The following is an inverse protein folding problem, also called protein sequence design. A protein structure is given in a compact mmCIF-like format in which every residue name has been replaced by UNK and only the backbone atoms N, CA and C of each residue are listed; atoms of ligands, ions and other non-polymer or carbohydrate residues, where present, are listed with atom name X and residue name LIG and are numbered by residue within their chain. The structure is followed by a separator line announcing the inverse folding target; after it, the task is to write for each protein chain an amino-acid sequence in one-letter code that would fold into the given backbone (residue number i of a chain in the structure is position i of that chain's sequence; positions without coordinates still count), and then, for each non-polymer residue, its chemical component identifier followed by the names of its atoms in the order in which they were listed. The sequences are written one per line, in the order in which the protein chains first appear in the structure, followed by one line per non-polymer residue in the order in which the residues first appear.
data_IF_391411266374
#
_entry.id   IF_391411266374
#
_cell.length_a   1.000
_cell.length_b   1.000
_cell.length_c   1.000
_cell.angle_alpha   90.00
_cell.angle_beta   90.00
_cell.angle_gamma   90.00
#
_symmetry.space_group_name_H-M   'P 1'
#
loop_
_entity.id
_entity.type
_entity.pdbx_description
1 polymer ?
#
# COMPACT_ATOMS: atom_id res chain seq x y z
N UNK A 1 -1.01 4.49 26.36
CA UNK A 1 -1.04 5.65 24.96
C UNK A 1 -2.01 5.08 24.19
N UNK A 2 -3.25 5.16 24.13
CA UNK A 2 -4.29 5.26 22.99
C UNK A 2 -4.20 5.58 21.02
N UNK A 3 -4.31 4.39 20.69
CA UNK A 3 -4.17 4.42 19.09
C UNK A 3 -5.27 5.64 18.20
N UNK A 4 -4.88 6.91 18.28
CA UNK A 4 -5.38 7.81 17.53
C UNK A 4 -5.40 7.45 15.99
N UNK A 5 -6.96 6.73 15.49
CA UNK A 5 -7.20 6.72 14.19
C UNK A 5 -7.60 7.96 13.16
N UNK A 6 -7.12 7.95 12.28
CA UNK A 6 -7.63 8.68 10.74
C UNK A 6 -9.39 7.96 10.93
N UNK A 7 -10.17 9.26 10.68
CA UNK A 7 -11.60 9.28 10.49
C UNK A 7 -11.60 8.21 9.14
N UNK A 8 -12.40 8.04 9.17
CA UNK A 8 -12.71 7.06 7.63
C UNK A 8 -13.53 7.81 6.58
N UNK A 9 -14.27 8.26 6.98
CA UNK A 9 -15.12 9.59 6.13
C UNK A 9 -14.11 10.62 5.38
N UNK A 10 -13.39 10.73 6.19
CA UNK A 10 -12.03 11.96 5.93
C UNK A 10 -11.39 11.26 4.74
N UNK A 11 -10.74 10.40 5.28
CA UNK A 11 -9.69 9.12 4.19
C UNK A 11 -10.58 9.21 2.80
N UNK A 12 -11.69 8.77 3.17
CA UNK A 12 -12.62 8.35 1.48
C UNK A 12 -12.48 9.87 0.60
N UNK A 13 -13.20 10.90 1.52
CA UNK A 13 -13.30 12.24 1.01
C UNK A 13 -11.62 12.69 0.61
N UNK A 14 -10.44 12.27 0.93
CA UNK A 14 -9.52 12.60 0.63
C UNK A 14 -9.13 11.53 -1.20
N UNK A 15 -9.45 10.78 -0.86
CA UNK A 15 -9.46 9.60 -2.06
C UNK A 15 -10.00 9.83 -3.22
N UNK A 16 -11.48 10.87 -2.73
CA UNK A 16 -12.31 11.00 -4.01
C UNK A 16 -11.94 12.32 -4.50
N UNK A 17 -11.79 13.30 -3.98
CA UNK A 17 -11.16 14.58 -3.80
C UNK A 17 -9.92 14.69 -4.96
N UNK A 18 -9.10 13.84 -4.64
CA UNK A 18 -7.41 13.93 -5.10
C UNK A 18 -7.58 12.89 -5.81
N UNK A 19 -7.95 11.56 -6.16
CA UNK A 19 -7.60 10.33 -7.13
C UNK A 19 -8.76 9.76 -7.36
N UNK A 20 -9.75 10.17 -7.46
CA UNK A 20 -11.15 10.37 -8.81
C UNK A 20 -11.16 11.41 -9.93
N UNK A 21 -11.21 10.34 -11.04
CA UNK A 21 -12.18 10.91 -12.19
C UNK A 21 -13.40 10.88 -12.83
N UNK A 22 -13.73 11.51 -13.76
CA UNK A 22 -15.14 11.17 -14.74
C UNK A 22 -14.89 9.69 -15.17
N UNK A 23 -13.78 8.44 -14.89
CA UNK A 23 -14.21 7.04 -15.54
C UNK A 23 -13.96 6.16 -14.24
N UNK A 24 -13.70 6.85 -13.03
CA UNK A 24 -13.66 6.32 -11.65
C UNK A 24 -12.33 6.67 -10.93
N UNK A 25 -12.67 5.42 -9.89
CA UNK A 25 -11.42 6.00 -8.81
C UNK A 25 -9.92 5.41 -9.49
N UNK A 26 -9.09 6.65 -9.68
CA UNK A 26 -7.56 6.10 -9.73
C UNK A 26 -6.64 5.66 -8.33
N UNK A 27 -7.17 5.08 -7.73
CA UNK A 27 -6.75 4.91 -6.49
C UNK A 27 -6.61 3.39 -6.21
N UNK A 28 -6.70 2.44 -5.61
CA UNK A 28 -6.45 0.52 -4.66
C UNK A 28 -5.84 0.60 -3.94
N UNK A 29 -6.90 0.44 -2.59
CA UNK A 29 -6.31 0.55 -1.14
C UNK A 29 -6.51 -1.15 -0.84
N UNK A 30 -4.62 -1.11 -0.36
CA UNK A 30 -4.69 -2.38 0.35
C UNK A 30 -4.80 -2.69 1.94
N UNK A 31 -5.96 -3.27 2.25
CA UNK A 31 -6.29 -2.96 3.78
C UNK A 31 -5.52 -4.20 4.45
N UNK A 32 -4.47 -4.67 5.07
CA UNK A 32 -3.88 -5.75 5.83
C UNK A 32 -4.21 -5.93 7.31
N UNK A 33 -5.45 -5.26 7.69
CA UNK A 33 -5.69 -5.48 8.95
C UNK A 33 -6.75 -6.90 9.06
N UNK A 34 -6.24 -7.51 10.11
CA UNK A 34 -7.65 -8.54 10.23
C UNK A 34 -8.68 -8.00 10.95
N UNK A 35 -8.63 -7.19 12.28
CA UNK A 35 -9.63 -6.50 13.08
C UNK A 35 -9.64 -4.99 12.94
N UNK A 36 -9.58 -4.51 11.53
CA UNK A 36 -10.02 -2.87 10.80
C UNK A 36 -10.74 -3.77 9.66
N UNK A 37 -11.61 -4.25 9.52
CA UNK A 37 -12.40 -4.24 8.15
C UNK A 37 -13.42 -2.69 8.19
N UNK A 38 -13.62 -2.80 6.78
CA UNK A 38 -14.80 -1.65 6.48
C UNK A 38 -14.95 -2.19 4.76
N UNK A 39 -16.28 -1.79 4.79
CA UNK A 39 -17.25 -1.93 3.55
C UNK A 39 -16.29 -1.35 1.92
N UNK A 40 -15.77 -2.26 1.22
CA UNK A 40 -15.10 -1.56 0.01
C UNK A 40 -15.77 -0.71 -0.73
N UNK A 41 -17.40 -0.66 -0.64
CA UNK A 41 -17.95 0.70 -1.00
C UNK A 41 -17.89 1.85 -0.13
N UNK A 42 -17.29 2.00 1.11
CA UNK A 42 -16.66 3.02 1.66
C UNK A 42 -15.56 3.94 0.61
N UNK A 43 -14.92 3.33 -0.58
CA UNK A 43 -13.31 3.64 -0.84
C UNK A 43 -14.42 3.35 -2.57
N UNK A 44 -15.45 3.45 -3.20
CA UNK A 44 -15.68 3.18 -4.63
C UNK A 44 -15.70 1.73 -4.97
N UNK A 45 -15.66 1.01 -4.26
CA UNK A 45 -14.78 -0.36 -4.36
C UNK A 45 -13.37 -0.95 -4.62
N UNK A 46 -13.09 0.14 -4.42
CA UNK A 46 -11.55 0.38 -5.06
C UNK A 46 -10.85 0.21 -3.36
N UNK A 47 -10.87 -1.23 -2.78
CA UNK A 47 -10.46 -1.86 -2.21
C UNK A 47 -10.28 -3.08 -2.23
N UNK A 48 -8.72 -3.79 -2.05
CA UNK A 48 -8.19 -5.33 -1.79
C UNK A 48 -8.16 -5.54 -0.48
N UNK A 49 -8.62 -6.16 0.41
CA UNK A 49 -8.33 -7.26 1.56
C UNK A 49 -7.41 -8.25 1.59
N UNK A 50 -6.64 -7.95 2.39
CA UNK A 50 -5.61 -8.99 2.74
C UNK A 50 -5.38 -8.97 4.67
N UNK A 51 -6.16 -9.74 4.97
CA UNK A 51 -5.87 -9.80 6.42
C UNK A 51 -5.27 -10.59 6.90
N UNK A 52 -4.18 -9.94 7.29
CA UNK A 52 -2.94 -10.73 7.78
C UNK A 52 -3.03 -10.81 9.58
N UNK A 53 -2.74 -11.64 10.37
CA UNK A 53 -2.57 -11.54 11.62
C UNK A 53 -1.73 -11.02 12.48
N UNK A 54 -1.86 -10.43 13.60
CA UNK A 54 -1.09 -9.43 14.52
C UNK A 54 0.42 -10.54 14.71
N UNK A 55 1.56 -10.21 14.06
CA UNK A 55 2.67 -10.98 14.23
C UNK A 55 3.30 -12.20 13.25
N UNK A 56 2.34 -11.97 12.54
CA UNK A 56 2.35 -12.86 11.28
C UNK A 56 2.89 -12.84 10.58
N UNK A 57 4.22 -13.49 9.23
CA UNK A 57 4.66 -13.12 8.86
C UNK A 57 3.76 -13.66 7.11
N UNK A 58 3.35 -12.49 6.66
CA UNK A 58 2.41 -12.65 5.76
C UNK A 58 3.09 -13.90 4.41
N UNK A 59 2.24 -14.58 3.80
CA UNK A 59 2.74 -15.46 2.79
C UNK A 59 2.93 -15.38 1.67
N UNK A 60 4.10 -16.00 1.29
CA UNK A 60 4.92 -15.74 0.05
C UNK A 60 3.90 -15.41 -0.93
N UNK A 61 3.14 -16.60 -1.08
CA UNK A 61 1.70 -16.58 -2.12
C UNK A 61 1.24 -15.52 -2.04
N UNK A 62 0.58 -14.88 -0.79
CA UNK A 62 -0.68 -13.40 -0.74
C UNK A 62 0.61 -12.15 -0.98
N UNK A 63 1.80 -12.29 -0.81
CA UNK A 63 2.61 -11.50 -0.98
C UNK A 63 2.80 -11.07 -2.36
N UNK A 64 3.41 -12.23 -3.02
CA UNK A 64 3.34 -12.08 -4.46
C UNK A 64 1.99 -11.60 -5.14
N UNK A 65 1.05 -12.56 -4.78
CA UNK A 65 -0.74 -11.53 -5.56
C UNK A 65 -0.73 -10.31 -5.36
N UNK A 66 0.10 -9.83 -3.80
CA UNK A 66 -0.52 -8.17 -3.41
C UNK A 66 0.25 -7.32 -4.54
N UNK A 67 1.70 -8.31 -4.68
CA UNK A 67 2.39 -7.32 -5.06
C UNK A 67 2.92 -7.39 -7.42
N UNK A 68 1.95 -8.10 -7.55
CA UNK A 68 1.32 -8.29 -8.99
C UNK A 68 0.31 -7.67 -9.36
N UNK A 69 -0.93 -7.45 -8.20
CA UNK A 69 -1.78 -6.52 -7.97
C UNK A 69 -1.65 -5.11 -8.06
N UNK A 70 -0.66 -4.87 -7.16
CA UNK A 70 -0.45 -3.58 -6.83
C UNK A 70 0.02 -2.97 -8.39
N UNK A 71 1.41 -4.04 -8.85
CA UNK A 71 2.34 -3.67 -10.26
C UNK A 71 1.18 -3.27 -11.33
N UNK A 72 -0.07 -4.42 -11.63
CA UNK A 72 -1.45 -4.13 -12.28
C UNK A 72 -1.48 -2.59 -12.24
N UNK A 73 -2.44 -2.53 -11.02
CA UNK A 73 -2.68 -1.50 -10.84
C UNK A 73 -2.30 0.06 -11.78
N UNK A 74 -1.22 -0.03 -11.09
CA UNK A 74 -0.51 1.48 -11.83
C UNK A 74 -0.06 1.42 -13.25
N UNK A 75 0.14 -0.03 -13.80
CA UNK A 75 0.48 0.27 -15.08
C UNK A 75 -0.50 0.67 -15.74
N UNK A 76 -1.96 0.32 -15.36
CA UNK A 76 -3.20 0.90 -16.32
C UNK A 76 -3.16 2.21 -16.45
N UNK A 77 -2.93 3.11 -15.77
CA UNK A 77 -2.83 4.03 -16.11
C UNK A 77 -2.16 4.79 -15.16
N UNK A 78 -0.99 6.33 -15.92
CA UNK A 78 -0.23 7.31 -15.20
C UNK A 78 -0.58 8.07 -13.97
N UNK A 79 -1.88 7.93 -13.81
CA UNK A 79 -2.72 8.67 -12.47
C UNK A 79 -2.82 8.17 -11.79
N UNK A 80 -2.44 6.87 -11.92
CA UNK A 80 -3.05 5.69 -10.89
C UNK A 80 -2.18 5.54 -9.37
N UNK A 81 -2.97 6.08 -8.36
CA UNK A 81 -2.24 5.54 -6.95
C UNK A 81 -2.60 4.04 -6.19
N UNK A 82 -1.85 4.09 -5.25
CA UNK A 82 -1.93 2.80 -4.50
C UNK A 82 -1.62 3.75 -2.76
N UNK A 83 -2.89 2.96 -2.18
CA UNK A 83 -2.25 3.17 -0.35
C UNK A 83 -2.35 1.68 0.15
N UNK A 84 -1.50 1.48 0.80
CA UNK A 84 -1.32 0.20 2.01
C UNK A 84 -1.34 0.78 3.24
N UNK A 85 -2.41 -0.07 3.86
CA UNK A 85 -1.95 0.27 5.29
C UNK A 85 -2.52 -1.03 5.81
N UNK A 86 -1.80 -0.76 7.48
CA UNK A 86 -2.26 -1.45 8.62
C UNK A 86 -2.89 -0.70 9.87
N UNK A 87 -2.79 -0.71 10.88
CA UNK A 87 -2.91 -0.60 12.15
C UNK A 87 -2.65 0.31 12.62
N UNK A 88 -0.90 0.94 12.38
CA UNK A 88 -0.04 1.57 12.19
C UNK A 88 0.84 2.04 11.18
N UNK A 89 0.47 1.61 9.99
CA UNK A 89 1.37 2.02 8.71
C UNK A 89 3.09 1.69 9.30
N UNK A 90 3.65 0.75 9.94
CA UNK A 90 5.05 0.18 10.18
C UNK A 90 5.18 -1.14 9.40
N UNK A 91 5.15 -1.85 10.36
CA UNK A 91 5.95 -3.36 9.67
C UNK A 91 5.11 -4.16 8.25
N UNK A 92 4.01 -4.33 8.19
CA UNK A 92 3.28 -5.22 7.40
C UNK A 92 3.43 -4.41 6.43
N UNK A 93 2.69 -2.46 6.21
CA UNK A 93 3.37 -1.72 5.18
C UNK A 93 4.36 -1.59 4.70
N UNK A 94 5.45 -1.81 5.54
CA UNK A 94 6.92 -1.41 5.00
C UNK A 94 7.02 -2.82 4.19
N UNK A 95 6.94 -3.75 4.62
CA UNK A 95 7.29 -5.24 4.29
C UNK A 95 6.48 -5.08 2.59
N UNK A 96 5.16 -4.79 2.38
CA UNK A 96 4.26 -5.12 1.41
C UNK A 96 5.15 -3.99 0.21
N UNK A 97 5.46 -2.60 0.79
CA UNK A 97 5.68 -1.30 -0.04
C UNK A 97 7.24 -1.74 -0.40
N UNK A 98 8.29 -2.45 0.33
CA UNK A 98 9.55 -2.91 0.10
C UNK A 98 9.28 -3.81 -1.22
N UNK A 99 8.54 -5.05 -0.92
CA UNK A 99 8.29 -5.87 -1.83
C UNK A 99 8.07 -5.42 -3.52
N UNK A 100 6.92 -4.13 -3.51
CA UNK A 100 6.42 -4.03 -4.40
C UNK A 100 7.71 -2.91 -5.23
N UNK A 101 8.27 -2.58 -4.41
CA UNK A 101 9.97 -1.25 -5.09
C UNK A 101 10.59 -2.40 -5.43
N UNK A 102 10.59 -3.42 -4.99
CA UNK A 102 11.77 -4.49 -5.38
C UNK A 102 11.31 -5.22 -6.89
N UNK A 103 9.97 -5.57 -6.70
CA UNK A 103 9.23 -6.28 -7.80
C UNK A 103 9.43 -5.22 -9.04
N UNK A 104 8.93 -4.16 -8.75
CA UNK A 104 8.57 -3.21 -9.99
C UNK A 104 9.78 -2.37 -10.50
N UNK A 105 11.12 -2.42 -10.12
CA UNK A 105 12.37 -1.73 -10.27
C UNK A 105 12.08 -0.36 -9.69
N UNK A 106 11.15 -0.21 -8.58
CA UNK A 106 11.15 1.50 -8.27
C UNK A 106 12.75 1.80 -8.19
N UNK A 107 13.20 0.98 -7.01
CA UNK A 107 15.16 1.84 -6.32
C UNK A 107 15.65 1.28 -7.28
N UNK A 108 16.10 2.36 -8.19
CA UNK A 108 17.26 2.35 -9.23
C UNK A 108 17.40 4.07 -8.37
N UNK A 109 17.61 4.62 -7.48
CA UNK A 109 18.62 5.56 -7.27
C UNK A 109 19.78 5.53 -7.23
N UNK A 110 20.53 6.50 -7.56
CA UNK A 110 21.98 6.55 -8.01
C UNK A 110 22.44 6.69 -6.24
N UNK A 111 21.93 7.59 -5.32
CA UNK A 111 22.16 7.84 -3.79
C UNK A 111 22.05 5.84 -3.32
N UNK A 112 21.82 5.31 -3.83
CA UNK A 112 21.71 3.32 -3.24
C UNK A 112 22.80 2.87 -4.38
N UNK A 113 23.15 3.39 -4.96
CA UNK A 113 24.17 2.73 -6.34
C UNK A 113 24.83 1.35 -5.55
N UNK A 114 25.28 1.91 -4.32
CA UNK A 114 26.59 0.92 -3.57
C UNK A 114 26.09 -0.63 -2.24
N UNK A 115 24.49 -0.03 -1.95
CA UNK A 115 23.56 -0.52 -1.50
C UNK A 115 22.90 -1.93 -2.00
N UNK A 116 22.56 -2.77 -1.45
CA UNK A 116 21.73 -3.94 -1.85
C UNK A 116 20.51 -3.37 -2.13
N UNK A 117 19.74 -4.25 -3.33
CA UNK A 117 17.90 -3.71 -3.45
C UNK A 117 16.86 -3.77 -2.24
N UNK A 118 17.49 -4.04 -1.10
CA UNK A 118 16.74 -4.61 -0.29
C UNK A 118 16.70 -3.55 0.59
N UNK A 119 17.92 -3.30 1.14
CA UNK A 119 18.53 -2.40 1.82
C UNK A 119 18.15 -0.84 1.48
N UNK A 120 18.10 0.10 0.79
CA UNK A 120 17.53 0.86 -0.31
C UNK A 120 16.01 0.93 -0.16
N UNK A 121 15.23 -0.12 -0.50
CA UNK A 121 14.00 0.00 -0.38
C UNK A 121 13.75 -0.14 0.99
N UNK A 122 14.03 -0.21 1.84
CA UNK A 122 13.81 -0.33 3.60
C UNK A 122 14.16 0.71 3.81
N UNK A 123 15.12 1.37 3.22
CA UNK A 123 15.85 2.64 3.87
C UNK A 123 15.16 4.24 3.35
N UNK A 124 14.67 3.88 2.37
CA UNK A 124 13.91 5.01 1.79
C UNK A 124 12.15 4.70 2.10
N UNK A 125 11.75 3.44 2.14
CA UNK A 125 10.39 3.53 3.33
C UNK A 125 10.42 3.93 4.93
N UNK A 126 11.67 3.76 5.11
CA UNK A 126 11.85 3.93 6.71
C UNK A 126 11.90 5.89 7.07
N UNK A 127 12.79 6.83 5.50
CA UNK A 127 12.84 8.23 5.68
C UNK A 127 11.60 8.53 5.22
N UNK A 128 10.73 8.38 4.26
CA UNK A 128 9.51 9.01 3.60
C UNK A 128 8.25 8.61 4.36
N UNK A 129 7.93 8.00 5.59
CA UNK A 129 6.90 7.14 6.23
C UNK A 129 6.30 8.43 7.30
#
# INVERSE_FOLDING_TARGET
EGIVYNNLDEVARFFRTLHKDLTGPRYLIFNLCSDRQYASSSFDGAVACYPTENHEPCHLEVLCDIVERMDTHIQQHHKNVIAVHCNRGDERTGLVVCCWMLYSGFCVDEEYANTSSQAAAMSWFAIKR
#
